data_IF_033277867177
#
_entry.id   IF_033277867177
#
_cell.length_a   1.000
_cell.length_b   1.000
_cell.length_c   1.000
_cell.angle_alpha   90.00
_cell.angle_beta   90.00
_cell.angle_gamma   90.00
#
_symmetry.space_group_name_H-M   'P 1'
#
loop_
_entity.id
_entity.type
_entity.pdbx_description
1 polymer ?
#
# COMPACT_ATOMS: atom_id res chain seq x y z
N UNK A 1 -4.89 -9.15 24.37
CA UNK A 1 -6.48 -9.44 24.44
C UNK A 1 -6.45 -9.15 26.02
N UNK A 2 -6.05 -9.67 26.98
CA UNK A 2 -6.10 -9.54 28.94
C UNK A 2 -5.30 -8.29 28.85
N UNK A 3 -5.92 -8.69 30.37
CA UNK A 3 -5.74 -6.83 31.09
C UNK A 3 -3.96 -7.38 32.04
N UNK A 4 -2.98 -6.74 32.50
CA UNK A 4 -2.26 -7.50 33.27
C UNK A 4 -2.68 -8.72 34.51
N UNK A 5 -4.08 -8.34 34.96
CA UNK A 5 -4.30 -9.20 36.05
C UNK A 5 -5.40 -10.52 35.18
N UNK A 6 -5.12 -11.20 34.04
CA UNK A 6 -5.79 -11.92 33.30
C UNK A 6 -6.84 -12.29 33.15
N UNK A 7 -7.49 -11.33 33.17
CA UNK A 7 -9.03 -10.68 32.73
C UNK A 7 -9.22 -10.33 31.11
N UNK A 8 -9.91 -10.47 30.23
CA UNK A 8 -10.54 -9.95 29.05
C UNK A 8 -10.51 -8.79 28.57
N UNK A 9 -10.10 -7.53 27.93
CA UNK A 9 -10.52 -6.75 27.83
C UNK A 9 -11.73 -6.59 27.57
N UNK A 10 -12.66 -5.60 27.64
CA UNK A 10 -14.05 -5.31 27.37
C UNK A 10 -14.02 -5.16 25.47
N UNK A 11 -13.50 -4.98 24.66
CA UNK A 11 -13.48 -5.47 23.62
C UNK A 11 -13.33 -6.70 22.84
N UNK A 12 -12.50 -7.71 24.20
CA UNK A 12 -11.71 -8.86 23.81
C UNK A 12 -12.86 -10.30 24.42
N UNK A 13 -13.98 -9.54 25.37
CA UNK A 13 -14.43 -10.65 26.30
C UNK A 13 -15.08 -11.60 25.04
N UNK A 14 -16.39 -10.83 24.37
CA UNK A 14 -16.98 -12.15 23.52
C UNK A 14 -16.27 -12.73 22.73
N UNK A 15 -15.16 -12.16 21.88
CA UNK A 15 -13.56 -13.26 21.38
C UNK A 15 -13.33 -14.65 22.61
N UNK A 16 -12.92 -13.92 23.56
CA UNK A 16 -12.61 -14.77 25.09
C UNK A 16 -13.95 -15.67 25.31
N UNK A 17 -14.66 -15.38 25.53
CA UNK A 17 -15.51 -16.85 25.62
C UNK A 17 -16.33 -17.41 24.19
N UNK A 18 -15.58 -16.96 23.80
CA UNK A 18 -15.64 -17.92 22.44
C UNK A 18 -14.60 -18.69 22.02
N UNK A 19 -13.46 -18.21 22.00
CA UNK A 19 -12.53 -18.96 22.43
C UNK A 19 -12.26 -19.82 23.75
N UNK A 20 -13.08 -19.63 24.46
CA UNK A 20 -13.28 -20.89 25.95
C UNK A 20 -14.14 -21.74 25.75
N UNK A 21 -14.67 -21.49 24.73
CA UNK A 21 -16.35 -22.67 24.62
C UNK A 21 -15.29 -23.44 23.06
N UNK A 22 -14.55 -23.11 22.56
CA UNK A 22 -13.98 -23.76 21.03
C UNK A 22 -13.06 -24.97 22.24
N UNK A 23 -13.10 -25.87 21.81
CA UNK A 23 -12.08 -27.07 22.27
C UNK A 23 -10.72 -26.51 21.71
N UNK A 24 -9.71 -27.02 22.55
CA UNK A 24 -8.37 -26.71 22.03
C UNK A 24 -8.00 -27.54 20.51
N UNK A 25 -8.17 -28.80 20.24
CA UNK A 25 -8.58 -29.55 19.10
C UNK A 25 -9.59 -28.82 18.42
N UNK A 26 -10.60 -27.88 18.33
CA UNK A 26 -11.72 -27.47 17.43
C UNK A 26 -10.89 -26.20 16.51
N UNK A 27 -10.03 -25.70 17.61
CA UNK A 27 -8.97 -24.34 16.79
C UNK A 27 -7.96 -24.76 16.23
N UNK A 28 -7.38 -26.01 16.37
CA UNK A 28 -6.39 -26.45 15.53
C UNK A 28 -6.79 -26.82 14.51
N UNK A 29 -8.17 -27.81 14.36
CA UNK A 29 -8.99 -28.31 13.35
C UNK A 29 -9.21 -26.88 12.53
N UNK A 30 -9.64 -26.25 12.91
CA UNK A 30 -10.00 -25.12 12.69
C UNK A 30 -9.16 -24.18 11.08
N UNK A 31 -7.82 -24.15 12.07
CA UNK A 31 -6.49 -23.30 11.96
C UNK A 31 -6.02 -24.52 10.63
N UNK A 32 -5.84 -25.82 10.94
CA UNK A 32 -5.29 -26.55 9.69
C UNK A 32 -6.65 -26.38 8.19
N UNK A 33 -7.88 -25.79 8.79
CA UNK A 33 -9.19 -26.12 7.39
C UNK A 33 -8.89 -24.79 6.35
N UNK A 34 -8.29 -23.66 7.29
CA UNK A 34 -7.91 -22.23 6.86
C UNK A 34 -6.69 -22.27 6.24
N UNK A 35 -5.68 -23.15 6.54
CA UNK A 35 -4.35 -22.96 5.99
C UNK A 35 -4.32 -23.97 4.74
N UNK A 36 -5.53 -25.04 4.48
CA UNK A 36 -5.80 -25.97 3.30
C UNK A 36 -6.33 -25.35 2.46
N UNK A 37 -7.32 -24.48 2.34
CA UNK A 37 -8.16 -23.58 1.89
C UNK A 37 -7.26 -22.33 1.70
N UNK A 38 -6.86 -21.89 1.78
CA UNK A 38 -5.29 -21.05 1.06
C UNK A 38 -4.20 -21.43 0.20
N UNK A 39 -4.00 -22.89 0.59
CA UNK A 39 -3.46 -23.69 -0.54
C UNK A 39 -3.99 -23.65 -1.69
N UNK A 40 -5.63 -23.97 -1.60
CA UNK A 40 -6.39 -24.47 -3.06
C UNK A 40 -6.94 -23.21 -3.55
N UNK A 41 -6.95 -21.75 -2.64
CA UNK A 41 -7.19 -20.53 -3.24
C UNK A 41 -6.12 -20.39 -4.16
N UNK A 42 -4.76 -20.94 -3.80
CA UNK A 42 -3.29 -19.85 -4.46
C UNK A 42 -3.02 -18.86 -3.37
N UNK A 43 -3.73 -18.72 -2.35
CA UNK A 43 -2.86 -17.73 -1.27
C UNK A 43 -1.59 -18.45 -1.05
N UNK A 44 -1.04 -17.94 -2.26
CA UNK A 44 0.66 -18.42 -1.87
C UNK A 44 1.47 -16.78 -1.70
N UNK A 45 2.97 -17.07 -1.07
CA UNK A 45 3.38 -16.13 -1.16
C UNK A 45 4.88 -16.81 -1.24
N UNK A 46 5.78 -16.25 -2.46
CA UNK A 46 7.40 -16.57 -2.71
C UNK A 46 8.22 -16.31 -1.40
N UNK A 47 9.18 -16.74 -0.65
CA UNK A 47 10.10 -17.02 0.11
C UNK A 47 11.30 -16.72 -1.01
N UNK A 48 11.63 -15.49 -0.79
CA UNK A 48 13.03 -15.26 -1.52
C UNK A 48 14.16 -15.74 -0.54
N UNK A 49 15.01 -16.68 -0.56
CA UNK A 49 15.61 -17.14 0.16
C UNK A 49 16.24 -18.83 0.60
N UNK A 50 15.74 -19.27 0.14
CA UNK A 50 15.77 -20.94 -0.19
C UNK A 50 16.10 -21.07 -2.05
N UNK A 51 17.18 -22.39 -2.28
CA UNK A 51 17.87 -22.35 -3.76
C UNK A 51 16.32 -22.92 -4.54
N UNK A 52 15.09 -22.98 -4.59
CA UNK A 52 14.05 -23.32 -5.00
C UNK A 52 12.99 -22.15 -4.76
N UNK A 53 12.54 -21.79 -5.60
CA UNK A 53 10.70 -21.05 -5.57
C UNK A 53 9.85 -21.90 -4.63
N UNK A 54 9.73 -22.11 -3.68
CA UNK A 54 8.78 -22.93 -3.31
C UNK A 54 7.52 -21.54 -2.80
N UNK A 55 6.42 -22.04 -3.56
CA UNK A 55 5.31 -21.13 -3.29
C UNK A 55 4.94 -21.61 -1.71
N UNK A 56 5.05 -20.66 -0.77
CA UNK A 56 4.59 -21.02 0.55
C UNK A 56 3.01 -20.63 0.86
N UNK A 57 2.21 -20.95 1.94
CA UNK A 57 1.28 -20.60 2.25
C UNK A 57 1.29 -19.99 3.41
N UNK A 58 0.95 -18.18 3.45
CA UNK A 58 1.00 -17.31 4.72
C UNK A 58 0.02 -18.39 5.78
N UNK A 59 1.08 -18.01 6.81
CA UNK A 59 0.81 -18.50 8.32
C UNK A 59 -0.46 -17.61 8.72
N UNK A 60 -1.40 -18.30 8.81
CA UNK A 60 -2.77 -17.04 9.24
C UNK A 60 -2.79 -17.70 10.49
N UNK A 61 -3.13 -16.84 11.41
CA UNK A 61 -3.56 -17.12 12.94
C UNK A 61 -5.40 -16.97 13.16
N UNK A 62 -5.66 -17.84 13.71
CA UNK A 62 -7.38 -17.94 13.62
C UNK A 62 -8.13 -16.86 14.66
N UNK A 63 -7.28 -16.51 15.90
CA UNK A 63 -7.14 -15.60 16.58
C UNK A 63 -7.44 -14.13 15.89
N UNK A 64 -8.77 -13.12 15.77
CA UNK A 64 -8.80 -12.08 15.13
C UNK A 64 -8.33 -10.65 16.62
N UNK A 65 -7.28 -9.85 15.52
CA UNK A 65 -7.05 -9.10 16.44
C UNK A 65 -8.12 -7.71 16.55
N UNK A 66 -9.09 -8.02 17.52
CA UNK A 66 -10.21 -6.59 17.67
C UNK A 66 -9.32 -5.47 17.45
N UNK A 67 -10.00 -4.23 17.07
CA UNK A 67 -10.09 -3.08 16.87
C UNK A 67 -11.61 -2.30 17.47
N UNK A 68 -11.83 -1.65 18.46
CA UNK A 68 -12.92 -0.70 18.98
C UNK A 68 -13.04 0.08 17.67
N UNK A 69 -14.54 0.74 17.82
CA UNK A 69 -14.88 1.80 16.52
C UNK A 69 -14.10 3.21 16.83
N UNK A 70 -13.99 3.34 18.29
CA UNK A 70 -12.87 4.48 18.57
C UNK A 70 -11.62 4.98 17.99
N UNK A 71 -11.30 3.03 18.69
CA UNK A 71 -9.52 3.38 18.59
C UNK A 71 -9.77 3.08 16.46
N UNK A 72 -10.45 2.68 15.81
CA UNK A 72 -10.45 2.54 14.31
C UNK A 72 -10.64 3.85 13.69
N UNK A 73 -11.35 4.83 14.26
CA UNK A 73 -11.23 6.12 14.02
C UNK A 73 -10.40 6.88 14.09
N UNK A 74 -9.99 7.05 15.31
CA UNK A 74 -9.07 7.55 16.05
C UNK A 74 -7.56 7.50 14.96
N UNK A 75 -7.00 6.35 14.30
CA UNK A 75 -6.69 5.61 13.74
C UNK A 75 -6.63 5.79 11.63
N UNK A 76 -8.05 6.03 11.60
CA UNK A 76 -8.53 6.22 10.48
C UNK A 76 -8.15 7.60 10.24
N UNK A 77 -8.95 8.35 10.83
CA UNK A 77 -8.26 10.11 10.90
C UNK A 77 -6.98 10.56 10.98
N UNK A 78 -6.22 9.82 11.88
CA UNK A 78 -4.53 10.49 11.17
C UNK A 78 -3.73 9.43 10.28
N UNK A 79 -4.43 8.44 9.36
CA UNK A 79 -4.11 7.81 8.38
C UNK A 79 -4.66 8.64 7.39
N UNK A 80 -5.36 9.53 7.18
CA UNK A 80 -5.86 10.83 6.38
C UNK A 80 -5.06 11.90 6.32
N UNK A 81 -4.96 12.48 7.71
CA UNK A 81 -4.14 13.52 7.48
C UNK A 81 -2.48 13.22 7.13
N UNK A 82 -2.09 12.14 7.77
CA UNK A 82 -1.09 12.31 7.43
C UNK A 82 -0.55 11.40 6.04
N UNK A 83 -1.57 10.96 4.92
CA UNK A 83 -1.70 10.72 3.71
C UNK A 83 -1.82 12.45 2.77
N UNK A 84 -2.68 12.80 3.47
CA UNK A 84 -2.66 14.04 2.82
C UNK A 84 -1.23 15.09 3.05
N UNK A 85 -0.59 14.79 4.04
CA UNK A 85 0.73 16.13 4.61
C UNK A 85 1.77 15.27 3.10
N UNK A 86 0.97 14.01 3.24
CA UNK A 86 2.85 13.34 2.25
C UNK A 86 2.43 13.50 0.89
N UNK A 87 1.12 13.75 0.34
CA UNK A 87 0.73 14.00 -1.57
C UNK A 87 1.09 15.43 -1.28
N UNK A 88 0.49 16.32 -0.17
CA UNK A 88 1.43 17.90 -0.09
C UNK A 88 2.77 17.84 -0.39
N UNK A 89 3.51 17.16 0.39
CA UNK A 89 4.81 17.39 0.62
C UNK A 89 5.52 16.48 -1.10
N UNK A 90 5.08 15.32 -1.77
CA UNK A 90 5.35 15.48 -2.54
C UNK A 90 5.31 16.19 -4.14
N UNK A 91 3.87 16.76 -3.87
CA UNK A 91 3.88 18.04 -4.56
C UNK A 91 4.54 19.27 -4.39
N UNK A 92 4.97 19.35 -3.59
CA UNK A 92 5.86 20.23 -3.27
C UNK A 92 7.37 20.26 -4.06
N UNK A 93 7.99 18.78 -3.67
CA UNK A 93 9.29 18.86 -4.01
C UNK A 93 9.36 18.96 -5.20
N UNK A 94 8.23 18.29 -6.16
CA UNK A 94 8.36 18.04 -7.33
C UNK A 94 8.28 19.48 -8.27
N UNK A 95 7.64 20.49 -7.38
CA UNK A 95 7.55 21.89 -8.54
C UNK A 95 8.03 22.78 -7.32
N UNK A 96 7.21 24.09 -6.18
CA UNK A 96 7.91 25.08 -5.89
C UNK A 96 8.93 24.38 -4.73
N UNK A 97 9.37 23.43 -4.15
CA UNK A 97 10.03 23.10 -3.02
C UNK A 97 10.28 24.24 -2.22
N UNK A 98 9.07 24.24 -1.33
CA UNK A 98 9.19 25.27 -0.43
C UNK A 98 9.48 24.56 1.10
N UNK A 99 8.89 23.49 1.25
CA UNK A 99 9.12 22.92 2.49
C UNK A 99 11.05 22.46 2.82
N UNK A 100 11.34 22.90 1.25
CA UNK A 100 13.19 22.42 1.42
C UNK A 100 13.95 23.78 1.64
N UNK A 101 13.32 24.74 1.00
CA UNK A 101 13.64 26.45 1.25
C UNK A 101 13.57 26.79 2.53
N UNK A 102 12.39 26.09 3.26
CA UNK A 102 12.12 26.76 4.58
C UNK A 102 12.85 25.79 5.75
N UNK A 103 13.41 25.06 5.46
CA UNK A 103 14.41 23.90 6.07
C UNK A 103 13.72 23.12 6.54
N UNK A 104 12.18 22.56 6.68
CA UNK A 104 11.77 21.80 7.15
C UNK A 104 12.17 20.03 6.98
N UNK A 105 12.50 19.96 5.73
CA UNK A 105 13.35 18.73 5.53
C UNK A 105 14.29 19.27 4.94
N UNK A 106 15.74 18.74 5.37
CA UNK A 106 16.79 18.64 4.38
C UNK A 106 16.91 18.38 3.14
N UNK A 107 17.19 19.29 2.11
CA UNK A 107 17.79 19.62 0.88
C UNK A 107 18.26 18.29 0.29
N UNK A 108 19.33 17.76 0.95
CA UNK A 108 20.02 16.98 0.61
C UNK A 108 19.39 15.65 0.58
N UNK A 109 18.69 15.85 1.36
CA UNK A 109 17.85 14.14 1.85
C UNK A 109 16.68 14.10 0.75
N UNK A 110 16.44 14.63 0.32
CA UNK A 110 15.35 14.95 -1.03
C UNK A 110 16.01 14.31 -2.01
N UNK A 111 16.65 15.26 -2.94
CA UNK A 111 17.33 15.39 -4.33
C UNK A 111 18.67 14.39 -4.22
N UNK A 112 19.12 13.69 -2.87
CA UNK A 112 20.50 12.95 -2.94
C UNK A 112 18.78 11.86 -2.77
N UNK A 113 18.35 11.60 -2.56
CA UNK A 113 17.20 10.19 -2.54
C UNK A 113 17.56 9.26 -4.07
N UNK A 114 17.84 8.19 -4.22
CA UNK A 114 17.56 7.32 -5.31
C UNK A 114 16.11 7.38 -5.54
N UNK A 115 15.62 7.35 -4.81
CA UNK A 115 13.61 7.51 -5.21
C UNK A 115 12.99 8.91 -5.63
N UNK A 116 13.85 9.68 -5.60
CA UNK A 116 13.89 10.95 -6.28
C UNK A 116 14.16 10.98 -7.65
N UNK A 117 12.68 10.91 -7.96
CA UNK A 117 12.42 11.03 -9.51
C UNK A 117 12.70 12.21 -10.38
N UNK A 118 14.10 12.78 -11.10
CA UNK A 118 14.09 14.50 -11.34
C UNK A 118 13.09 14.66 -12.69
N UNK A 119 12.59 13.73 -13.19
CA UNK A 119 11.51 13.17 -14.30
C UNK A 119 10.35 13.66 -13.84
N UNK A 120 9.57 13.98 -12.86
CA UNK A 120 8.72 14.30 -12.43
C UNK A 120 8.57 15.75 -12.20
N UNK A 121 9.41 16.41 -12.02
CA UNK A 121 9.32 17.92 -11.83
C UNK A 121 8.52 18.86 -13.07
N UNK A 122 7.90 19.10 -12.50
CA UNK A 122 6.69 19.98 -13.13
C UNK A 122 5.67 19.18 -13.95
N UNK A 123 5.74 18.09 -13.79
CA UNK A 123 4.48 16.91 -14.34
C UNK A 123 3.43 17.08 -13.47
N UNK A 124 2.27 17.80 -14.11
CA UNK A 124 0.98 17.65 -13.65
C UNK A 124 0.53 16.28 -13.04
N UNK A 125 -0.28 16.28 -11.93
CA UNK A 125 -0.25 15.04 -11.16
C UNK A 125 -1.74 15.00 -11.01
N UNK A 126 -2.99 14.45 -11.74
CA UNK A 126 -4.51 15.00 -11.20
C UNK A 126 -4.87 14.89 -9.84
N UNK A 127 -5.41 15.79 -9.48
CA UNK A 127 -5.79 15.89 -7.80
C UNK A 127 -4.63 16.35 -6.67
N UNK A 128 -3.71 16.68 -7.44
CA UNK A 128 -2.06 16.21 -6.62
C UNK A 128 -2.02 15.04 -6.27
N UNK A 129 -2.54 14.05 -6.56
CA UNK A 129 -2.88 12.71 -5.70
C UNK A 129 -1.84 11.29 -6.20
N UNK A 130 -0.41 11.67 -5.80
CA UNK A 130 0.57 11.26 -6.19
C UNK A 130 0.49 9.69 -5.57
N UNK A 131 0.04 9.75 -4.22
CA UNK A 131 -0.02 8.25 -3.63
C UNK A 131 -1.85 8.22 -3.70
N UNK A 132 -1.89 7.20 -4.37
CA UNK A 132 -3.29 6.58 -4.69
C UNK A 132 -3.81 5.76 -3.54
N UNK A 133 -2.81 4.69 -3.37
CA UNK A 133 -2.83 3.52 -2.46
C UNK A 133 -1.65 3.68 -1.31
N UNK A 134 -1.98 3.89 -0.13
CA UNK A 134 -1.02 4.18 0.75
C UNK A 134 -1.04 2.48 1.76
N UNK A 135 0.01 2.23 1.94
CA UNK A 135 -0.21 0.94 3.10
C UNK A 135 0.32 1.14 4.14
N UNK A 136 -0.23 1.72 5.83
CA UNK A 136 1.05 2.41 6.52
C UNK A 136 0.96 1.11 7.85
N UNK A 137 1.99 0.81 8.41
CA UNK A 137 2.52 0.42 9.33
C UNK A 137 2.11 0.84 10.21
N UNK A 138 1.34 0.38 11.20
CA UNK A 138 0.98 0.84 12.64
C UNK A 138 1.03 -0.12 13.91
N UNK A 139 1.71 0.22 15.25
CA UNK A 139 2.37 -0.44 16.05
C UNK A 139 1.21 -0.06 17.17
N UNK A 140 0.69 -1.08 18.35
CA UNK A 140 0.32 0.09 19.69
C UNK A 140 1.28 -0.67 20.35
N UNK A 141 1.83 0.49 20.77
CA UNK A 141 2.64 1.22 21.92
C UNK A 141 1.97 0.88 23.29
N UNK A 142 2.87 1.21 24.62
CA UNK A 142 2.22 1.26 26.03
C UNK A 142 1.53 2.59 25.91
N UNK A 143 1.77 4.02 25.22
CA UNK A 143 1.34 5.39 25.20
C UNK A 143 -0.18 5.69 23.92
N UNK A 144 -0.03 4.22 23.19
CA UNK A 144 -1.15 4.63 21.98
C UNK A 144 -0.87 3.66 20.65
N UNK A 145 -1.21 4.45 19.44
CA UNK A 145 -0.44 3.71 18.23
C UNK A 145 -0.26 4.79 17.45
N UNK A 146 1.21 3.98 16.88
CA UNK A 146 2.14 4.93 16.19
C UNK A 146 2.36 3.90 15.05
N UNK A 147 2.75 5.07 14.28
CA UNK A 147 3.00 4.55 12.86
C UNK A 147 4.53 4.36 12.75
N UNK A 148 4.73 3.02 12.17
CA UNK A 148 6.02 2.59 11.83
C UNK A 148 6.92 2.88 10.69
N UNK A 149 6.19 2.76 9.67
CA UNK A 149 6.78 3.09 8.30
C UNK A 149 5.24 2.81 7.40
N UNK A 150 5.56 3.94 6.45
CA UNK A 150 4.85 4.14 4.68
C UNK A 150 5.07 3.38 3.93
N UNK A 151 4.27 2.97 3.28
CA UNK A 151 4.35 2.03 2.12
C UNK A 151 3.83 2.92 0.83
N UNK A 152 4.57 3.88 0.26
CA UNK A 152 3.53 4.92 -0.76
C UNK A 152 4.35 4.59 -2.33
N UNK A 153 5.13 3.72 -2.94
CA UNK A 153 5.17 2.85 -3.95
C UNK A 153 4.31 2.09 -4.20
N UNK A 154 4.68 0.63 -4.09
CA UNK A 154 3.59 -0.59 -4.66
C UNK A 154 3.11 -1.52 -3.56
N UNK A 155 2.50 -0.95 -2.32
CA UNK A 155 1.75 -1.66 -1.59
C UNK A 155 1.05 -2.76 -1.64
N UNK A 156 1.57 -3.80 -1.26
CA UNK A 156 0.51 -4.78 -1.32
C UNK A 156 -0.07 -5.87 -0.10
N UNK A 157 -0.66 -6.48 0.19
CA UNK A 157 -1.28 -7.08 1.45
C UNK A 157 -2.83 -7.42 1.64
N UNK A 158 -3.68 -6.86 0.23
CA UNK A 158 -4.97 -6.64 0.93
C UNK A 158 -5.63 -8.00 0.27
N UNK A 159 -5.30 -8.68 -0.73
CA UNK A 159 -5.65 -9.89 -1.09
C UNK A 159 -5.82 -11.02 0.32
N UNK A 160 -4.49 -10.76 1.10
CA UNK A 160 -4.65 -11.68 2.07
C UNK A 160 -5.94 -10.85 3.41
N UNK A 161 -5.59 -9.39 3.00
CA UNK A 161 -6.65 -8.83 4.15
C UNK A 161 -8.40 -9.50 3.72
N UNK A 162 -8.55 -9.68 2.44
CA UNK A 162 -9.89 -10.10 2.06
C UNK A 162 -10.24 -11.83 2.19
N UNK A 163 -8.99 -12.47 2.39
CA UNK A 163 -9.32 -13.80 2.46
C UNK A 163 -9.35 -14.37 3.48
N UNK A 164 -8.22 -13.54 4.28
CA UNK A 164 -8.26 -14.09 5.84
C UNK A 164 -9.89 -13.80 6.92
N UNK A 165 -10.63 -12.29 6.43
CA UNK A 165 -11.68 -11.89 6.46
C UNK A 165 -13.06 -13.12 6.09
N UNK A 166 -12.82 -13.53 4.86
CA UNK A 166 -13.47 -14.87 4.39
C UNK A 166 -13.51 -15.64 4.76
N UNK A 167 -12.13 -16.25 5.34
CA UNK A 167 -11.89 -17.28 6.14
C UNK A 167 -12.79 -17.34 7.40
N UNK A 168 -12.35 -16.40 8.23
CA UNK A 168 -12.58 -15.99 9.60
C UNK A 168 -14.39 -16.09 9.42
N UNK A 169 -15.20 -15.74 8.51
CA UNK A 169 -16.20 -15.07 8.67
C UNK A 169 -17.04 -16.41 8.77
N UNK A 170 -16.85 -17.47 7.91
CA UNK A 170 -17.01 -19.27 7.51
C UNK A 170 -16.51 -19.84 8.58
N UNK A 171 -15.34 -19.48 9.04
CA UNK A 171 -14.81 -20.14 10.18
C UNK A 171 -15.56 -19.95 12.08
N UNK A 172 -15.63 -18.61 12.07
CA UNK A 172 -16.77 -18.03 13.56
C UNK A 172 -17.87 -17.37 13.05
N UNK A 173 -18.66 -18.15 12.19
CA UNK A 173 -20.36 -16.97 11.86
C UNK A 173 -20.73 -16.65 13.20
N UNK A 174 -20.89 -17.49 14.26
CA UNK A 174 -21.69 -16.83 15.29
C UNK A 174 -20.81 -15.49 16.03
N UNK A 175 -19.23 -15.39 16.16
CA UNK A 175 -18.36 -14.31 16.58
C UNK A 175 -19.08 -13.57 15.77
N UNK A 176 -18.67 -13.14 14.69
CA UNK A 176 -18.96 -12.32 13.90
C UNK A 176 -19.85 -11.25 13.66
N UNK A 177 -21.09 -11.91 14.02
CA UNK A 177 -22.45 -11.37 13.89
C UNK A 177 -22.82 -11.19 15.14
N UNK A 178 -22.09 -11.79 16.20
CA UNK A 178 -22.12 -10.77 17.64
C UNK A 178 -21.58 -9.59 17.90
N UNK A 179 -19.98 -9.58 17.14
CA UNK A 179 -19.45 -8.36 17.29
C UNK A 179 -19.67 -7.14 16.16
N UNK A 180 -20.57 -7.23 15.57
CA UNK A 180 -21.05 -6.38 14.52
C UNK A 180 -19.79 -5.60 13.90
N UNK A 181 -19.12 -6.48 13.04
CA UNK A 181 -17.76 -6.65 12.38
C UNK A 181 -17.58 -5.63 11.07
N UNK A 182 -17.75 -4.54 11.05
CA UNK A 182 -17.37 -3.85 9.96
C UNK A 182 -17.12 -4.29 8.44
N UNK A 183 -17.74 -4.57 7.16
CA UNK A 183 -17.29 -5.09 6.29
C UNK A 183 -16.57 -4.46 5.47
N UNK A 184 -15.50 -4.93 4.34
CA UNK A 184 -14.53 -4.56 4.19
C UNK A 184 -14.23 -5.36 2.45
N UNK A 185 -15.39 -5.77 2.13
CA UNK A 185 -15.56 -6.91 0.58
C UNK A 185 -15.46 -6.23 0.08
N UNK A 186 -16.26 -5.14 0.03
CA UNK A 186 -16.00 -3.39 -0.88
C UNK A 186 -14.84 -2.85 -1.39
N UNK A 187 -13.53 -3.33 -0.80
CA UNK A 187 -12.34 -2.77 -1.11
C UNK A 187 -12.07 -3.06 -2.60
N UNK A 188 -12.47 -4.10 -3.61
CA UNK A 188 -11.69 -3.71 -5.13
C UNK A 188 -12.66 -2.94 -5.76
N UNK A 189 -14.05 -2.57 -4.94
CA UNK A 189 -14.71 -1.58 -5.71
C UNK A 189 -14.77 0.01 -5.36
N UNK A 190 -14.11 0.31 -4.38
CA UNK A 190 -13.63 1.27 -3.76
C UNK A 190 -12.50 1.79 -4.56
N UNK A 191 -11.09 0.60 -4.82
CA UNK A 191 -10.29 0.85 -5.56
C UNK A 191 -10.16 1.14 -6.97
N UNK A 192 -11.03 0.66 -7.50
CA UNK A 192 -11.43 1.22 -9.24
C UNK A 192 -12.04 2.61 -9.01
N UNK A 193 -13.25 2.47 -8.30
CA UNK A 193 -13.70 4.01 -8.49
C UNK A 193 -12.52 5.25 -8.13
N UNK A 194 -11.51 5.40 -6.97
CA UNK A 194 -10.65 5.55 -6.68
C UNK A 194 -9.97 6.09 -8.05
N UNK A 195 -9.67 4.92 -8.60
CA UNK A 195 -8.39 5.04 -9.38
C UNK A 195 -9.49 5.41 -10.76
N UNK A 196 -10.24 5.34 -11.09
CA UNK A 196 -11.11 6.10 -12.07
C UNK A 196 -11.43 7.37 -11.89
N UNK A 197 -11.69 7.64 -10.70
CA UNK A 197 -11.52 9.01 -10.02
C UNK A 197 -10.60 9.92 -10.62
N UNK A 198 -8.84 9.83 -10.64
CA UNK A 198 -7.68 9.97 -11.12
C UNK A 198 -7.26 11.27 -12.82
N UNK A 199 -8.79 11.28 -13.12
CA UNK A 199 -8.76 11.90 -14.55
C UNK A 199 -10.01 12.16 -14.86
N UNK A 200 -10.14 12.91 -16.22
CA UNK A 200 -11.40 13.75 -16.67
C UNK A 200 -11.62 12.65 -17.76
N UNK A 201 -12.25 11.57 -17.69
CA UNK A 201 -12.36 10.67 -18.82
C UNK A 201 -13.86 10.71 -18.97
N UNK A 202 -14.07 9.95 -19.72
CA UNK A 202 -15.46 9.36 -20.28
C UNK A 202 -16.27 8.82 -19.30
N UNK A 203 -17.71 8.53 -19.15
CA UNK A 203 -18.27 7.62 -18.08
C UNK A 203 -17.63 6.18 -18.06
N UNK A 204 -16.73 6.05 -18.58
CA UNK A 204 -16.59 3.91 -18.07
C UNK A 204 -14.97 4.24 -18.57
N UNK A 205 -13.71 4.84 -17.67
CA UNK A 205 -12.46 4.66 -17.83
C UNK A 205 -11.98 3.01 -17.83
N UNK A 206 -10.62 2.78 -18.83
CA UNK A 206 -10.44 2.06 -18.71
C UNK A 206 -9.03 1.46 -18.07
N UNK A 207 -8.77 0.87 -16.57
CA UNK A 207 -7.89 0.57 -15.63
C UNK A 207 -7.47 -0.58 -16.35
N UNK A 208 -5.64 -0.56 -16.19
CA UNK A 208 -5.00 -1.65 -16.81
C UNK A 208 -4.34 -2.03 -15.33
N UNK A 209 -4.28 -3.33 -14.94
CA UNK A 209 -2.87 -3.66 -13.91
C UNK A 209 -1.77 -4.40 -14.65
N UNK A 210 -0.95 -3.26 -14.59
CA UNK A 210 0.50 -3.61 -14.95
C UNK A 210 1.62 -4.14 -13.95
N UNK A 211 1.67 -5.69 -14.59
CA UNK A 211 1.94 -6.82 -13.38
C UNK A 211 3.58 -6.96 -14.07
N UNK A 212 4.62 -7.42 -13.07
CA UNK A 212 5.77 -7.53 -13.78
C UNK A 212 5.97 -9.12 -14.13
N UNK A 213 4.50 -9.89 -14.26
CA UNK A 213 4.55 -11.56 -14.53
C UNK A 213 4.83 -12.21 -13.51
N UNK A 214 4.39 -13.32 -13.73
CA UNK A 214 4.08 -14.82 -12.70
C UNK A 214 5.15 -15.10 -11.69
N UNK A 215 6.17 -14.42 -12.30
CA UNK A 215 7.49 -14.60 -11.27
C UNK A 215 7.93 -13.93 -10.62
N UNK A 216 7.04 -12.58 -9.77
CA UNK A 216 6.63 -11.76 -8.65
C UNK A 216 5.71 -12.71 -7.46
N UNK A 217 6.46 -12.47 -6.84
CA UNK A 217 6.15 -13.00 -5.27
C UNK A 217 4.48 -12.99 -4.90
N UNK A 218 4.13 -11.56 -5.29
CA UNK A 218 2.59 -10.41 -5.41
C UNK A 218 1.66 -10.70 -6.94
N UNK A 219 2.40 -11.89 -7.49
CA UNK A 219 1.71 -12.11 -8.78
C UNK A 219 0.23 -12.52 -8.52
N UNK A 220 -0.51 -13.28 -7.40
CA UNK A 220 -1.41 -13.55 -7.22
C UNK A 220 -2.51 -12.87 -7.04
N UNK A 221 -1.78 -11.44 -6.15
CA UNK A 221 -2.34 -10.48 -5.62
C UNK A 221 -3.02 -9.51 -6.79
N UNK A 222 -1.98 -9.30 -7.47
CA UNK A 222 -2.37 -8.30 -8.63
C UNK A 222 -3.55 -9.05 -9.69
N UNK A 223 -3.72 -10.27 -9.94
CA UNK A 223 -4.23 -11.24 -11.11
C UNK A 223 -5.80 -11.04 -10.22
N UNK A 224 -5.93 -11.28 -8.84
CA UNK A 224 -7.20 -11.27 -8.15
C UNK A 224 -7.42 -9.55 -7.65
N UNK A 225 -6.64 -8.52 -7.66
CA UNK A 225 -7.24 -7.61 -7.89
C UNK A 225 -7.81 -7.17 -9.33
N UNK A 226 -7.15 -7.48 -10.08
CA UNK A 226 -7.68 -7.42 -11.38
C UNK A 226 -8.89 -7.68 -11.77
N UNK A 227 -9.17 -9.19 -11.39
CA UNK A 227 -10.40 -9.96 -11.46
C UNK A 227 -11.37 -9.40 -10.80
N UNK A 228 -11.25 -8.89 -9.64
CA UNK A 228 -12.19 -7.85 -9.03
C UNK A 228 -12.67 -6.89 -9.10
N UNK A 229 -11.61 -5.96 -9.60
CA UNK A 229 -11.97 -4.43 -9.82
C UNK A 229 -12.61 -4.89 -11.69
N UNK A 230 -12.98 -5.68 -12.40
CA UNK A 230 -13.11 -6.25 -13.93
C UNK A 230 -11.70 -5.36 -14.34
N UNK A 231 -10.62 -4.71 -14.24
CA UNK A 231 -9.86 -4.42 -14.86
C UNK A 231 -8.62 -4.93 -15.30
N UNK A 232 -8.40 -4.76 -16.68
CA UNK A 232 -7.45 -5.08 -17.62
C UNK A 232 -5.66 -5.79 -16.95
N UNK A 233 -5.61 -7.16 -16.98
CA UNK A 233 -3.83 -7.81 -15.88
C UNK A 233 -3.45 -8.10 -17.09
N UNK A 234 -2.20 -7.04 -17.41
CA UNK A 234 -1.06 -6.82 -18.36
C UNK A 234 -0.07 -6.87 -18.10
N UNK A 235 1.06 -7.54 -18.68
CA UNK A 235 2.61 -7.21 -18.56
C UNK A 235 2.93 -6.31 -19.63
N UNK A 236 3.99 -5.65 -19.35
CA UNK A 236 4.69 -4.44 -20.32
C UNK A 236 4.19 -4.91 -21.87
N UNK A 237 4.88 -6.35 -22.38
CA UNK A 237 4.34 -6.25 -23.71
C UNK A 237 3.20 -6.45 -24.24
N UNK A 238 2.27 -6.50 -23.51
CA UNK A 238 0.40 -6.25 -23.78
C UNK A 238 0.26 -5.04 -24.11
N UNK A 239 0.99 -4.33 -23.59
CA UNK A 239 1.01 -2.82 -24.01
C UNK A 239 1.62 -2.14 -25.33
N UNK A 240 1.15 -1.15 -25.76
CA UNK A 240 1.80 -0.30 -26.81
C UNK A 240 1.49 1.49 -26.55
N UNK A 241 2.45 2.38 -26.77
CA UNK A 241 2.42 3.33 -26.45
C UNK A 241 2.52 4.31 -28.64
N UNK A 242 1.57 4.90 -28.78
CA UNK A 242 0.97 5.26 -30.00
C UNK A 242 0.13 6.27 -29.96
N UNK A 243 1.59 7.17 -30.60
CA UNK A 243 0.71 9.06 -30.50
C UNK A 243 0.45 9.25 -29.03
N UNK A 244 1.22 8.99 -28.06
CA UNK A 244 1.54 9.29 -26.67
C UNK A 244 0.12 8.96 -26.36
N UNK A 245 -0.78 8.00 -26.63
CA UNK A 245 -2.20 7.24 -26.13
C UNK A 245 -1.35 6.01 -25.67
N UNK A 246 -1.65 5.32 -24.63
CA UNK A 246 -1.38 4.09 -24.00
C UNK A 246 -2.77 3.20 -24.60
N UNK A 247 -1.92 1.75 -25.21
CA UNK A 247 -3.38 1.26 -25.64
C UNK A 247 -2.46 -0.50 -25.56
N UNK A 248 -3.87 -1.39 -25.14
CA UNK A 248 -3.64 -2.86 -24.98
C UNK A 248 -4.08 -3.53 -26.06
N UNK A 249 -2.84 -4.91 -26.62
CA UNK A 249 -3.31 -5.68 -27.87
C UNK A 249 -4.33 -6.20 -27.32
N UNK A 250 -5.36 -6.18 -28.33
CA UNK A 250 -6.54 -7.78 -28.10
C UNK A 250 -6.17 -7.95 -29.43
N UNK A 251 -7.36 -9.47 -29.20
CA UNK A 251 -7.39 -10.37 -30.59
C UNK A 251 -8.74 -9.07 -32.11
N UNK A 252 -9.13 -7.99 -31.24
CA UNK A 252 -9.93 -7.40 -31.56
C UNK A 252 -9.35 -6.03 -32.23
N UNK A 253 -7.80 -5.74 -32.50
CA UNK A 253 -7.13 -4.71 -32.22
C UNK A 253 -6.77 -4.16 -31.03
N UNK A 254 -6.35 -2.87 -30.90
CA UNK A 254 -6.20 -1.37 -29.95
C UNK A 254 -6.72 -1.30 -28.99
N UNK A 255 -6.74 -1.37 -27.96
CA UNK A 255 -7.84 -0.88 -27.17
C UNK A 255 -7.27 -0.07 -26.05
N UNK A 256 -7.87 1.54 -25.79
CA UNK A 256 -6.92 2.42 -25.19
C UNK A 256 -7.00 2.50 -23.72
N UNK A 257 -6.59 2.12 -22.96
CA UNK A 257 -6.07 2.22 -21.48
C UNK A 257 -6.33 3.85 -21.05
N UNK A 258 -6.70 4.36 -20.23
CA UNK A 258 -6.96 5.25 -19.75
C UNK A 258 -6.20 5.52 -18.22
N UNK A 259 -6.19 4.94 -17.31
CA UNK A 259 -4.93 4.36 -15.73
C UNK A 259 -4.49 2.69 -15.98
N UNK A 260 -3.33 2.98 -15.08
CA UNK A 260 -2.55 2.06 -14.81
C UNK A 260 -2.50 2.34 -13.61
N UNK A 261 -2.69 1.05 -12.82
CA UNK A 261 -2.37 0.75 -11.59
C UNK A 261 -1.21 -0.26 -11.65
N UNK A 262 0.08 0.39 -11.44
CA UNK A 262 1.28 -0.27 -11.52
C UNK A 262 1.50 -1.05 -10.50
N UNK A 263 1.57 -2.01 -10.96
CA UNK A 263 2.24 -3.19 -9.77
C UNK A 263 4.34 -3.62 -9.90
N UNK A 264 4.83 -2.30 -10.68
CA UNK A 264 5.95 -2.55 -11.11
C UNK A 264 6.90 -1.17 -10.60
N UNK A 265 8.01 -1.11 -9.83
CA UNK A 265 8.86 -0.14 -9.28
C UNK A 265 9.36 0.97 -10.49
N UNK A 266 9.11 2.44 -10.01
CA UNK A 266 9.19 3.33 -11.00
C UNK A 266 11.19 2.68 -12.16
N UNK A 267 11.95 2.30 -11.66
CA UNK A 267 13.15 2.23 -12.78
C UNK A 267 12.87 1.26 -13.68
N UNK A 268 11.60 0.20 -13.58
CA UNK A 268 11.59 -0.68 -14.35
C UNK A 268 10.21 0.00 -15.54
N UNK A 269 9.69 0.90 -15.08
CA UNK A 269 8.40 1.29 -15.70
C UNK A 269 8.50 1.59 -17.19
N UNK A 270 9.17 2.39 -17.67
CA UNK A 270 9.41 2.82 -18.88
C UNK A 270 11.23 3.20 -19.30
N UNK A 271 11.89 1.94 -20.29
CA UNK A 271 13.01 1.78 -20.65
C UNK A 271 13.38 3.49 -21.28
N UNK A 272 12.65 3.93 -22.42
CA UNK A 272 13.09 5.11 -22.68
C UNK A 272 13.60 6.07 -21.71
N UNK A 273 12.55 6.47 -20.21
CA UNK A 273 13.24 7.25 -19.43
C UNK A 273 14.10 6.58 -18.43
N UNK A 274 13.70 5.30 -17.43
CA UNK A 274 14.47 5.23 -16.53
C UNK A 274 15.76 3.97 -16.77
N UNK A 275 15.28 2.91 -16.66
CA UNK A 275 16.17 2.26 -16.65
C UNK A 275 16.08 1.23 -18.03
N UNK A 276 17.06 1.35 -19.12
CA UNK A 276 16.90 1.12 -20.29
C UNK A 276 17.55 -0.21 -20.93
N UNK A 277 17.66 -0.99 -19.54
CA UNK A 277 17.52 -2.95 -20.06
C UNK A 277 15.95 -3.34 -19.40
N UNK A 278 15.42 -2.70 -18.96
CA UNK A 278 13.97 -3.03 -18.70
C UNK A 278 13.34 -4.07 -19.62
N UNK A 279 12.92 -4.57 -19.36
CA UNK A 279 11.57 -5.73 -19.78
C UNK A 279 10.41 -5.63 -19.32
N UNK A 280 10.21 -5.09 -18.47
CA UNK A 280 9.12 -5.20 -17.73
C UNK A 280 7.79 -4.04 -18.16
N UNK A 281 8.01 -2.89 -18.12
CA UNK A 281 8.13 -1.82 -18.60
C UNK A 281 7.57 -1.41 -20.09
N UNK A 282 6.71 -0.16 -20.49
CA UNK A 282 6.18 0.10 -21.89
C UNK A 282 6.91 1.07 -22.39
N UNK A 283 7.73 1.21 -23.15
CA UNK A 283 8.02 1.87 -23.97
C UNK A 283 7.61 3.09 -24.03
N UNK A 284 7.83 4.96 -23.72
CA UNK A 284 7.01 5.57 -24.13
C UNK A 284 6.02 6.14 -22.95
N UNK A 285 5.69 4.97 -22.78
CA UNK A 285 4.62 4.91 -20.94
C UNK A 285 4.84 6.20 -20.18
N UNK A 286 6.08 6.67 -19.90
CA UNK A 286 6.26 8.06 -18.81
C UNK A 286 5.76 9.44 -19.72
N UNK A 287 6.16 9.39 -21.10
CA UNK A 287 5.96 10.30 -21.91
C UNK A 287 4.52 10.47 -22.11
N UNK A 288 3.74 9.56 -22.39
CA UNK A 288 2.11 9.55 -22.09
C UNK A 288 1.79 9.88 -21.08
N UNK A 289 2.62 9.67 -19.55
CA UNK A 289 1.83 9.93 -18.47
C UNK A 289 2.06 11.23 -18.47
N UNK A 290 3.06 12.12 -18.67
CA UNK A 290 3.20 13.37 -18.49
C UNK A 290 2.78 14.20 -19.57
N UNK A 291 2.03 13.64 -21.10
CA UNK A 291 1.67 14.63 -21.83
C UNK A 291 0.11 14.26 -21.17
N UNK A 292 -0.38 13.59 -20.17
CA UNK A 292 -1.79 13.56 -19.80
C UNK A 292 -2.54 12.34 -20.06
N UNK A 293 -2.17 11.85 -21.25
CA UNK A 293 -2.75 10.40 -21.60
C UNK A 293 -3.27 9.58 -21.42
N UNK A 294 -2.34 9.15 -19.95
CA UNK A 294 -3.26 8.32 -19.23
C UNK A 294 -2.26 8.45 -18.32
N UNK A 295 -3.07 7.97 -16.87
CA UNK A 295 -2.85 8.24 -15.48
C UNK A 295 -1.84 7.11 -14.87
N UNK A 296 -0.73 7.27 -14.13
CA UNK A 296 -0.11 5.92 -13.38
C UNK A 296 -0.99 6.52 -11.97
N UNK A 297 -0.95 5.19 -11.20
CA UNK A 297 -1.22 4.91 -10.12
C UNK A 297 -0.62 3.76 -9.33
N UNK A 298 0.31 4.17 -8.16
CA UNK A 298 0.89 5.44 -7.48
C UNK A 298 1.34 5.92 -8.68
N UNK A 299 1.64 7.72 -8.84
CA UNK A 299 2.49 8.39 -9.68
C UNK A 299 4.21 7.67 -9.38
N UNK A 300 5.20 7.76 -10.22
CA UNK A 300 6.53 7.68 -10.28
C UNK A 300 7.14 8.81 -9.28
N UNK A 301 7.79 8.64 -8.61
CA UNK A 301 8.76 9.15 -7.44
C UNK A 301 8.47 9.11 -6.10
N UNK A 302 7.34 8.25 -5.68
CA UNK A 302 6.89 8.66 -4.49
C UNK A 302 7.59 7.88 -3.46
N UNK A 303 8.58 7.30 -3.68
CA UNK A 303 9.32 6.11 -2.70
C UNK A 303 10.21 7.30 -2.15
N UNK A 304 10.47 8.54 -2.74
CA UNK A 304 11.28 9.80 -1.62
C UNK A 304 10.45 10.12 -0.62
N UNK A 305 9.15 9.90 -0.38
CA UNK A 305 8.36 10.15 0.89
C UNK A 305 8.23 8.76 1.74
N UNK A 306 8.33 8.15 1.09
CA UNK A 306 8.79 6.43 2.12
C UNK A 306 10.24 6.12 2.77
N UNK A 307 11.08 7.36 2.53
CA UNK A 307 12.18 6.76 2.61
C UNK A 307 12.40 7.10 4.51
N UNK A 308 13.56 6.01 4.78
CA UNK A 308 13.39 6.27 6.00
C UNK A 308 13.89 7.06 6.71
N UNK A 309 15.03 7.93 6.08
CA UNK A 309 15.28 9.10 6.22
C UNK A 309 14.19 10.30 6.59
N UNK A 310 13.53 10.53 5.03
CA UNK A 310 12.08 11.46 5.57
C UNK A 310 11.37 11.06 6.56
N UNK A 311 11.39 9.65 6.86
CA UNK A 311 9.97 9.21 7.81
C UNK A 311 10.02 9.98 8.89
N UNK A 312 11.09 10.16 9.80
CA UNK A 312 11.50 11.05 10.84
C UNK A 312 11.13 12.33 10.46
N UNK A 313 10.69 13.15 9.61
CA UNK A 313 10.39 14.96 9.15
C UNK A 313 8.91 14.37 8.94
N UNK A 314 8.07 13.70 9.06
CA UNK A 314 6.43 13.61 8.62
C UNK A 314 5.78 14.17 9.76
N UNK A 315 6.24 14.38 11.08
CA UNK A 315 5.38 15.30 11.80
C UNK A 315 5.86 16.61 11.62
N UNK A 316 6.91 17.20 11.33
CA UNK A 316 7.00 18.32 10.69
C UNK A 316 6.06 18.76 9.84
N UNK A 317 6.27 17.70 8.23
CA UNK A 317 5.68 18.17 7.43
C UNK A 317 4.31 18.56 7.36
N UNK A 318 3.46 17.19 8.44
CA UNK A 318 2.36 17.36 8.44
C UNK A 318 1.82 18.90 9.62
N UNK A 319 2.53 19.21 10.58
CA UNK A 319 2.57 20.93 10.68
C UNK A 319 2.77 21.62 10.00
N UNK A 320 3.77 21.45 9.08
CA UNK A 320 3.64 22.89 7.82
C UNK A 320 2.91 22.85 6.84
N UNK A 321 2.31 21.92 6.37
CA UNK A 321 1.15 21.73 5.19
C UNK A 321 0.14 21.73 5.49
N UNK A 322 -0.19 21.76 6.77
CA UNK A 322 -1.70 21.10 7.46
C UNK A 322 -2.10 22.02 8.64
N UNK A 323 -1.10 22.81 9.49
CA UNK A 323 -0.97 23.20 10.35
C UNK A 323 -2.14 22.87 11.47
N UNK A 324 -1.59 21.23 11.66
CA UNK A 324 -2.22 20.41 12.17
C UNK A 324 -1.06 19.99 13.26
N UNK A 325 -1.41 19.38 14.80
CA UNK A 325 -0.43 18.53 15.06
C UNK A 325 -0.68 17.04 14.85
N UNK A 326 0.14 16.05 14.75
CA UNK A 326 0.29 14.86 14.20
C UNK A 326 -1.02 13.83 15.48
N UNK A 327 -1.75 13.00 14.45
CA UNK A 327 -3.03 12.56 15.03
C UNK A 327 -2.09 11.45 15.59
N UNK A 328 -1.28 10.61 15.12
CA UNK A 328 -0.45 9.57 15.42
C UNK A 328 0.66 9.51 15.34
N UNK A 329 1.50 9.48 16.19
CA UNK A 329 2.63 9.35 16.66
C UNK A 329 3.64 8.84 15.39
N UNK A 330 4.85 8.88 15.17
CA UNK A 330 5.70 8.14 14.92
C UNK A 330 6.81 7.60 16.20
N UNK A 331 7.09 5.92 15.65
CA UNK A 331 7.53 5.01 16.65
C UNK A 331 8.77 6.39 16.82
N UNK A 332 9.49 6.23 17.70
CA UNK A 332 11.08 6.95 18.42
C UNK A 332 12.05 6.38 17.40
N UNK A 333 12.48 7.18 16.63
CA UNK A 333 13.55 7.00 16.08
C UNK A 333 14.91 7.73 15.96
N UNK A 334 15.92 7.79 16.36
CA UNK A 334 17.37 8.25 16.53
C UNK A 334 18.22 8.08 15.03
N UNK A 335 18.16 9.43 14.40
CA UNK A 335 19.08 10.33 12.84
C UNK A 335 20.34 9.64 13.28
N UNK A 336 21.52 8.50 12.93
CA UNK A 336 22.17 8.09 13.18
C UNK A 336 23.39 9.73 11.79
N UNK A 337 22.82 10.57 11.06
CA UNK A 337 23.07 11.68 10.54
C UNK A 337 23.32 12.56 11.75
N UNK A 338 22.48 12.92 12.76
CA UNK A 338 22.66 13.82 14.10
C UNK A 338 23.93 12.88 14.82
N UNK A 339 25.04 13.86 15.31
CA UNK A 339 25.84 13.92 16.28
C UNK A 339 25.34 12.95 17.37
N UNK A 340 23.78 13.56 17.96
CA UNK A 340 23.23 12.79 19.42
C UNK A 340 22.39 11.65 19.14
N UNK A 341 21.68 11.19 17.77
CA UNK A 341 20.97 10.04 17.51
C UNK A 341 22.34 9.02 17.21
N UNK A 342 23.23 9.44 16.55
CA UNK A 342 24.88 8.79 16.79
C UNK A 342 25.40 7.85 18.08
N UNK A 343 25.63 8.89 18.93
CA UNK A 343 25.84 8.90 19.86
C UNK A 343 24.73 7.78 20.63
N UNK A 344 23.50 8.24 20.61
CA UNK A 344 22.83 7.14 21.78
C UNK A 344 22.63 5.86 20.99
N UNK A 345 22.80 5.56 19.31
CA UNK A 345 22.59 4.16 19.36
C UNK A 345 24.09 3.40 19.03
N UNK A 346 25.27 4.14 19.32
CA UNK A 346 26.25 3.49 19.98
C UNK A 346 25.78 3.04 21.32
N UNK A 347 25.66 3.79 22.21
CA UNK A 347 25.64 3.13 23.95
C UNK A 347 24.66 2.41 23.84
N UNK A 348 23.63 2.62 23.53
CA UNK A 348 22.43 1.13 23.74
C UNK A 348 22.17 0.59 22.64
#
# INVERSE_FOLDING_TARGET
MFRPDGRPRESSRLLGAALARAASEDLAALQDGVARRFLHEGITFTVLGRRELSEQIIPIDCVPRVLTAAEWDHIDRGLRQRLTALNLFLEDIYNDGRSLRDGIVPEDLVLGCPQYRVEMRGVEVPHGAYVSVCGTDVVRTADGFAVLEDNLRVPSGVSYMLACRTAMKQAFPRLYRAHGVREIARYPEHLYSTLASLGSWGSSPRVAVLTPGRYNSAYYEHAFLAGEMGATLCEGRDLVVHDAVLYVRTVSGLKRIDVVYRRIDDDFLDPVTFRADSVLGVPGLFGAYRAGYVVIANAPGTGVADDKAVYAFVPAIIRYFLDEEPILANVETHMCRDPEGLAYTLEH
#
